data_IF_534775511686
#
_entry.id   IF_534775511686
#
_cell.length_a   1.000
_cell.length_b   1.000
_cell.length_c   1.000
_cell.angle_alpha   90.00
_cell.angle_beta   90.00
_cell.angle_gamma   90.00
#
_symmetry.space_group_name_H-M   'P 1'
#
loop_
_entity.id
_entity.type
_entity.pdbx_description
1 polymer ?
#
# COMPACT_ATOMS: atom_id res chain seq x y z
N UNK A 1 -6.18 9.59 14.93
CA UNK A 1 -6.19 9.77 13.15
C UNK A 1 -6.41 11.15 12.59
N UNK A 2 -4.87 10.88 11.36
CA UNK A 2 -4.27 11.84 11.13
C UNK A 2 -5.29 12.46 9.78
N UNK A 3 -6.41 11.65 9.15
CA UNK A 3 -7.24 12.07 8.05
C UNK A 3 -8.17 12.89 8.96
N UNK A 4 -8.69 12.74 9.54
CA UNK A 4 -9.84 13.22 10.10
C UNK A 4 -9.40 14.94 11.27
N UNK A 5 -8.25 14.69 11.51
CA UNK A 5 -7.66 16.40 12.48
C UNK A 5 -6.98 17.26 10.74
N UNK A 6 -7.35 16.14 9.89
CA UNK A 6 -6.94 17.38 8.10
C UNK A 6 -7.51 18.87 8.75
N UNK A 7 -8.50 19.11 9.05
CA UNK A 7 -8.77 20.17 9.18
C UNK A 7 -8.40 21.16 10.86
N UNK A 8 -7.52 20.31 11.71
CA UNK A 8 -7.02 20.90 12.36
C UNK A 8 -5.87 21.51 12.55
N UNK A 9 -5.10 21.48 11.57
CA UNK A 9 -3.75 21.48 10.90
C UNK A 9 -3.47 22.17 9.68
N UNK A 10 -2.05 23.16 9.54
CA UNK A 10 -1.62 23.25 8.06
C UNK A 10 -1.02 22.17 6.97
N UNK A 11 -0.57 21.02 7.71
CA UNK A 11 -0.36 20.13 7.09
C UNK A 11 0.16 18.57 7.74
N UNK A 12 -0.37 17.48 7.21
CA UNK A 12 0.17 16.29 7.56
C UNK A 12 0.19 14.99 7.02
N UNK A 13 0.91 14.67 7.09
CA UNK A 13 1.72 13.44 6.64
C UNK A 13 0.85 11.82 6.79
N UNK A 14 0.53 11.55 5.85
CA UNK A 14 -1.09 10.60 5.85
C UNK A 14 -0.38 9.28 5.33
N UNK A 15 0.20 8.06 6.03
CA UNK A 15 0.09 6.42 5.30
C UNK A 15 -1.14 6.60 3.76
N UNK A 16 -0.68 6.12 2.39
CA UNK A 16 -1.70 5.90 1.84
C UNK A 16 -3.12 5.33 1.82
N UNK A 17 -2.86 4.39 2.91
CA UNK A 17 -4.12 3.13 2.80
C UNK A 17 -4.90 3.90 3.60
N UNK A 18 -4.56 5.15 4.20
CA UNK A 18 -6.14 5.87 5.45
C UNK A 18 -6.23 7.05 4.36
N UNK A 19 -5.13 7.35 3.85
CA UNK A 19 -5.57 8.55 2.84
C UNK A 19 -6.98 7.63 1.88
N UNK A 20 -6.93 6.73 1.40
CA UNK A 20 -7.53 5.97 0.42
C UNK A 20 -9.06 5.27 1.59
N UNK A 21 -9.52 5.20 2.56
CA UNK A 21 -10.08 4.77 3.61
C UNK A 21 -10.71 5.85 3.64
N UNK A 22 -10.05 7.49 3.69
CA UNK A 22 -10.71 8.73 3.95
C UNK A 22 -11.17 9.23 2.58
N UNK A 23 -11.33 8.57 1.71
CA UNK A 23 -12.02 8.44 -0.03
C UNK A 23 -10.83 10.34 -0.52
N UNK A 24 -9.48 10.28 -0.12
CA UNK A 24 -8.69 10.83 -0.25
C UNK A 24 -7.74 10.12 -1.76
N UNK A 25 -7.45 10.83 -2.84
CA UNK A 25 -6.34 10.26 -4.16
C UNK A 25 -5.68 10.89 -3.37
N UNK A 26 -4.18 10.16 -3.38
CA UNK A 26 -2.82 10.70 -2.71
C UNK A 26 -1.76 11.22 -3.58
N UNK A 27 -2.46 10.82 -5.33
CA UNK A 27 -1.97 11.53 -6.92
C UNK A 27 -2.26 12.82 -6.98
N UNK A 28 -3.68 13.26 -6.60
CA UNK A 28 -4.13 14.45 -6.83
C UNK A 28 -4.09 15.57 -5.77
N UNK A 29 -4.74 15.11 -4.52
CA UNK A 29 -4.87 15.28 -3.15
C UNK A 29 -3.61 15.60 -2.07
N UNK A 30 -2.79 15.32 -2.46
CA UNK A 30 -1.09 15.32 -2.14
C UNK A 30 -0.27 16.41 -2.36
N UNK A 31 0.39 17.46 -1.45
CA UNK A 31 0.88 18.39 -1.78
C UNK A 31 2.52 18.09 -2.26
N UNK A 32 2.51 17.05 -1.68
CA UNK A 32 3.91 16.22 -2.06
C UNK A 32 3.79 14.74 -1.61
N UNK A 33 4.18 14.10 -2.60
CA UNK A 33 4.31 12.17 -2.18
C UNK A 33 5.86 11.90 -2.78
N UNK A 34 5.79 10.67 -2.19
CA UNK A 34 7.10 10.10 -1.75
C UNK A 34 7.26 9.48 -3.56
N UNK A 35 8.66 9.29 -3.88
CA UNK A 35 8.70 8.51 -5.39
C UNK A 35 8.62 7.21 -4.72
N UNK A 36 8.98 6.52 -6.30
CA UNK A 36 8.51 4.65 -6.07
C UNK A 36 9.67 3.96 -5.70
N UNK A 37 10.99 4.92 -5.33
CA UNK A 37 12.23 4.61 -5.09
C UNK A 37 12.32 4.85 -3.30
N UNK A 38 11.54 3.72 -2.68
CA UNK A 38 11.69 3.56 -1.48
C UNK A 38 12.12 2.95 0.01
N UNK A 39 12.75 2.88 0.74
CA UNK A 39 12.57 1.46 1.46
C UNK A 39 11.55 0.81 2.19
N UNK A 40 10.22 1.42 1.99
CA UNK A 40 8.64 1.08 2.86
C UNK A 40 7.88 0.21 1.78
N UNK A 41 8.37 -0.52 0.98
CA UNK A 41 7.93 -1.82 0.70
C UNK A 41 6.84 -2.60 1.67
N UNK A 42 5.65 -2.98 1.25
CA UNK A 42 5.06 -3.81 2.04
C UNK A 42 5.29 -4.63 2.35
N UNK A 43 5.32 -6.14 2.97
CA UNK A 43 5.90 -7.35 3.22
C UNK A 43 4.61 -8.32 3.73
N UNK A 44 4.81 -9.64 2.97
CA UNK A 44 4.30 -10.68 3.77
C UNK A 44 4.87 -11.30 4.82
N UNK A 45 4.59 -10.91 6.26
CA UNK A 45 5.21 -11.27 7.24
C UNK A 45 4.71 -12.57 7.72
N UNK A 46 5.37 -13.93 8.55
CA UNK A 46 4.39 -15.02 8.99
C UNK A 46 5.52 -15.42 10.38
N UNK A 47 4.86 -15.99 10.89
CA UNK A 47 5.74 -17.00 12.45
C UNK A 47 6.90 -17.74 11.77
N UNK A 48 7.93 -17.99 12.10
CA UNK A 48 9.23 -18.47 11.88
C UNK A 48 8.82 -19.77 11.84
N UNK A 49 8.41 -20.71 12.02
CA UNK A 49 7.98 -21.38 11.77
C UNK A 49 7.12 -22.20 10.91
N UNK A 50 6.19 -21.40 10.59
CA UNK A 50 5.33 -21.40 9.40
C UNK A 50 5.79 -20.96 7.80
N UNK A 51 6.77 -20.21 7.97
CA UNK A 51 7.46 -19.25 6.72
C UNK A 51 7.33 -20.59 5.50
N UNK A 52 7.81 -21.43 5.64
CA UNK A 52 7.71 -22.87 4.37
C UNK A 52 6.86 -23.68 4.65
N UNK A 53 5.89 -22.95 5.10
CA UNK A 53 4.59 -23.87 4.63
C UNK A 53 3.80 -23.56 3.68
N UNK A 54 3.12 -24.44 3.38
CA UNK A 54 2.59 -25.15 1.48
C UNK A 54 1.35 -23.55 1.46
N UNK A 55 1.05 -23.53 2.83
CA UNK A 55 -0.01 -22.30 2.22
C UNK A 55 0.61 -20.76 2.42
N UNK A 56 1.57 -20.76 3.26
CA UNK A 56 2.36 -19.54 3.26
C UNK A 56 3.14 -19.01 1.84
N UNK A 57 3.58 -20.42 0.77
CA UNK A 57 4.22 -20.16 0.01
C UNK A 57 3.35 -19.83 -0.91
N UNK A 58 2.17 -20.57 -1.50
CA UNK A 58 0.98 -20.58 -2.04
C UNK A 58 0.11 -18.95 -2.11
N UNK A 59 0.32 -18.37 -0.89
CA UNK A 59 0.20 -17.09 -1.20
C UNK A 59 0.71 -15.83 -1.34
N UNK A 60 2.15 -16.52 -0.85
CA UNK A 60 3.24 -15.50 -1.67
C UNK A 60 3.21 -15.44 -3.21
N UNK A 61 3.13 -16.68 -3.82
CA UNK A 61 2.78 -16.67 -5.39
C UNK A 61 1.52 -15.82 -5.98
N UNK A 62 0.39 -16.07 -4.96
CA UNK A 62 -0.66 -15.47 -5.46
C UNK A 62 -0.24 -14.05 -5.66
N UNK A 63 -0.18 -13.60 -4.23
CA UNK A 63 0.32 -11.94 -4.21
C UNK A 63 1.26 -11.50 -5.28
N UNK A 64 2.54 -11.53 -5.30
CA UNK A 64 3.29 -11.69 -6.99
C UNK A 64 2.89 -12.27 -7.87
N UNK A 65 1.50 -12.45 -8.33
CA UNK A 65 1.23 -13.01 -9.53
C UNK A 65 0.59 -11.66 -10.15
N UNK A 66 1.32 -12.16 -11.77
CA UNK A 66 0.40 -11.26 -12.85
C UNK A 66 -1.16 -10.30 -12.60
N UNK A 67 -2.76 -11.55 -11.97
CA UNK A 67 -3.51 -11.26 -11.44
C UNK A 67 -3.65 -10.68 -10.36
N UNK A 68 -2.68 -10.26 -9.58
CA UNK A 68 -2.26 -9.40 -8.34
C UNK A 68 -1.54 -8.05 -8.94
N UNK A 69 -0.87 -8.23 -9.79
CA UNK A 69 -0.37 -7.34 -10.35
C UNK A 69 -1.72 -6.25 -11.01
N UNK A 70 -2.15 -7.25 -11.62
CA UNK A 70 -3.67 -6.37 -12.33
C UNK A 70 -4.60 -5.59 -11.54
N UNK A 71 -4.64 -6.20 -10.42
CA UNK A 71 -5.48 -6.26 -9.12
C UNK A 71 -4.84 -4.79 -8.27
N UNK A 72 -3.49 -4.77 -8.81
CA UNK A 72 -3.02 -3.28 -7.89
C UNK A 72 -3.41 -2.40 -8.53
N UNK A 73 -2.90 -2.65 -9.74
CA UNK A 73 -3.21 -0.81 -11.13
C UNK A 73 -4.43 -0.35 -10.88
N UNK A 74 -5.58 -1.21 -11.42
CA UNK A 74 -6.57 -1.13 -11.64
C UNK A 74 -7.62 -0.30 -11.11
N UNK A 75 -7.59 -0.55 -9.18
CA UNK A 75 -8.65 0.07 -8.44
C UNK A 75 -7.53 1.25 -8.25
N UNK A 76 -6.45 1.21 -8.15
CA UNK A 76 -5.48 2.34 -7.34
C UNK A 76 -4.83 3.77 -7.94
N UNK A 77 -4.82 3.05 -9.09
CA UNK A 77 -4.68 4.07 -9.87
C UNK A 77 -3.40 4.91 -10.13
N UNK A 78 -2.56 3.59 -9.61
CA UNK A 78 -0.97 4.13 -8.95
C UNK A 78 -0.65 4.88 -7.89
N UNK A 79 -1.60 4.98 -7.01
CA UNK A 79 -1.55 5.42 -5.65
C UNK A 79 -1.06 3.61 -4.70
N UNK A 80 -1.22 2.97 -5.46
CA UNK A 80 -0.31 1.90 -4.84
C UNK A 80 0.14 1.16 -6.16
N UNK A 81 1.65 1.01 -5.70
CA UNK A 81 2.47 0.24 -6.62
C UNK A 81 3.03 -0.99 -6.46
N UNK A 82 3.36 -2.24 -7.36
CA UNK A 82 3.47 -3.36 -6.96
C UNK A 82 5.32 -3.24 -7.20
N UNK A 83 5.63 -3.75 -6.38
CA UNK A 83 7.00 -4.06 -5.35
C UNK A 83 7.64 -5.58 -6.00
N UNK A 84 7.23 -6.22 -7.82
CA UNK A 84 7.26 -7.34 -7.63
C UNK A 84 7.69 -7.39 -9.23
#
# INVERSE_FOLDING_TARGET
>A
MLTRALDDVELSIINTNYCLEAGLNPKEDALIIENDQSPYVNILVSRSDSKNSHAIQKLAKALTSENGREFIEEPYDGAVVPAF
#
